data_IF_976560062142
#
_entry.id   IF_976560062142
#
_cell.length_a   1.000
_cell.length_b   1.000
_cell.length_c   1.000
_cell.angle_alpha   90.00
_cell.angle_beta   90.00
_cell.angle_gamma   90.00
#
_symmetry.space_group_name_H-M   'P 1'
#
loop_
_entity.id
_entity.type
_entity.pdbx_description
1 polymer ?
#
# COMPACT_ATOMS: atom_id res chain seq x y z
N UNK A 1 27.65 -10.72 -14.79
CA UNK A 1 26.56 -9.42 -14.49
C UNK A 1 26.44 -8.95 -15.66
N UNK A 2 25.06 -8.32 -16.43
CA UNK A 2 24.55 -7.73 -17.46
C UNK A 2 24.60 -6.51 -17.27
N UNK A 3 25.67 -5.25 -17.52
CA UNK A 3 25.62 -3.64 -17.53
C UNK A 3 23.85 -3.49 -18.23
N UNK A 4 23.39 -2.48 -17.02
CA UNK A 4 21.91 -2.14 -17.72
C UNK A 4 20.95 -3.23 -17.35
N UNK A 5 21.03 -4.33 -16.55
CA UNK A 5 19.64 -5.24 -16.67
C UNK A 5 19.94 -5.36 -14.74
N UNK A 6 21.31 -6.04 -14.55
CA UNK A 6 21.24 -6.29 -12.83
C UNK A 6 21.72 -5.26 -11.90
N UNK A 7 22.38 -4.35 -13.13
CA UNK A 7 22.59 -2.82 -12.24
C UNK A 7 22.48 -1.87 -11.59
N UNK A 8 20.90 -2.23 -11.47
CA UNK A 8 19.55 -1.36 -10.93
C UNK A 8 18.71 -1.80 -10.49
N UNK A 9 18.28 -1.62 -9.47
CA UNK A 9 16.67 -2.31 -8.42
C UNK A 9 15.50 -1.04 -8.52
N UNK A 10 14.77 -0.96 -9.44
CA UNK A 10 13.94 -0.46 -9.36
C UNK A 10 12.43 -0.50 -8.32
N UNK A 11 12.62 0.11 -7.30
CA UNK A 11 11.61 0.34 -6.41
C UNK A 11 9.82 0.21 -7.36
N UNK A 12 8.85 -0.83 -6.73
CA UNK A 12 7.78 -1.05 -6.71
C UNK A 12 6.69 0.63 -6.58
N UNK A 13 6.32 1.19 -6.80
CA UNK A 13 5.53 2.54 -7.02
C UNK A 13 4.72 2.60 -6.05
N UNK A 14 3.98 1.21 -6.12
CA UNK A 14 2.46 1.49 -5.33
C UNK A 14 2.19 0.20 -4.81
N UNK A 15 1.30 0.34 -3.86
CA UNK A 15 1.04 -1.29 -3.19
C UNK A 15 -0.05 -1.23 -3.14
N UNK A 16 -0.01 -2.82 -2.57
CA UNK A 16 -1.51 -3.50 -2.99
C UNK A 16 -2.95 -2.94 -2.19
N UNK A 17 -3.88 -2.99 -3.19
CA UNK A 17 -5.19 -1.89 -2.46
C UNK A 17 -5.95 -3.48 -1.96
N UNK A 18 -5.82 -4.19 -2.30
CA UNK A 18 -7.24 -5.71 -1.91
C UNK A 18 -6.78 -6.21 -0.45
N UNK A 19 -7.69 -5.78 0.70
CA UNK A 19 -7.37 -6.37 1.90
C UNK A 19 -6.56 -8.12 1.85
N UNK A 20 -6.76 -8.90 1.12
CA UNK A 20 -6.80 -10.16 1.35
C UNK A 20 -4.92 -9.84 0.76
N UNK A 21 -4.75 -9.35 -0.41
CA UNK A 21 -2.92 -9.11 -0.91
C UNK A 21 -1.81 -8.11 0.34
N UNK A 22 -2.68 -7.08 1.42
CA UNK A 22 -2.26 -6.50 2.28
C UNK A 22 -1.98 -7.71 3.26
N UNK A 23 -2.63 -8.31 3.50
CA UNK A 23 -2.55 -9.31 4.78
C UNK A 23 -1.23 -10.29 4.48
N UNK A 24 -1.58 -10.66 2.77
CA UNK A 24 -0.20 -11.59 2.30
C UNK A 24 0.59 -10.94 2.33
N UNK A 25 0.82 -9.93 2.16
CA UNK A 25 2.62 -8.81 2.16
C UNK A 25 3.03 -9.00 3.70
N UNK A 26 2.25 -8.56 4.83
CA UNK A 26 2.92 -8.46 5.93
C UNK A 26 2.70 -9.72 6.76
N UNK A 27 2.41 -10.45 6.38
CA UNK A 27 1.99 -11.78 7.01
C UNK A 27 0.75 -11.63 8.32
N UNK A 28 -0.28 -10.61 7.92
CA UNK A 28 -1.39 -10.24 9.05
C UNK A 28 -2.34 -12.12 8.42
N UNK A 29 -2.54 -11.96 10.30
CA UNK A 29 -4.13 -12.23 10.62
C UNK A 29 -5.32 -11.83 9.80
N UNK A 30 -6.11 -12.57 10.46
CA UNK A 30 -7.63 -11.77 9.98
C UNK A 30 -8.42 -10.88 10.85
N UNK A 31 -7.48 -10.62 12.41
CA UNK A 31 -8.01 -10.04 13.50
C UNK A 31 -7.40 -8.80 13.05
N UNK A 32 -6.68 -8.39 12.72
CA UNK A 32 -5.54 -7.49 12.78
C UNK A 32 -6.21 -6.61 11.71
N UNK A 33 -6.14 -4.96 12.28
CA UNK A 33 -6.62 -3.46 11.22
C UNK A 33 -5.71 -3.67 10.09
N UNK A 34 -6.35 -3.57 8.68
CA UNK A 34 -5.55 -3.53 7.82
C UNK A 34 -5.39 -2.09 7.30
N UNK A 35 -6.21 -0.91 8.53
CA UNK A 35 -5.91 0.68 7.37
C UNK A 35 -4.62 0.58 8.23
N UNK A 36 -4.24 0.53 8.95
CA UNK A 36 -2.52 0.87 9.73
C UNK A 36 -1.63 0.31 8.67
N UNK A 37 -1.63 -0.74 8.01
CA UNK A 37 -0.88 -1.28 7.33
C UNK A 37 -1.14 -1.29 5.81
N UNK A 38 -1.85 -0.12 5.06
CA UNK A 38 -1.99 0.52 3.66
C UNK A 38 -0.68 1.39 3.73
N UNK A 39 0.21 0.69 2.43
CA UNK A 39 1.71 1.49 2.12
C UNK A 39 0.69 2.99 1.32
N UNK A 40 1.56 4.15 2.39
CA UNK A 40 1.21 5.25 1.73
C UNK A 40 2.43 5.89 0.84
N UNK A 41 2.17 7.18 -0.39
CA UNK A 41 2.71 7.55 -1.45
C UNK A 41 3.25 9.05 -0.63
N UNK A 42 4.23 9.77 -0.25
CA UNK A 42 4.68 10.79 -0.32
C UNK A 42 4.45 11.59 -1.24
N UNK A 43 3.61 12.72 -1.86
CA UNK A 43 3.27 13.30 -2.73
C UNK A 43 3.47 14.60 -2.60
N UNK A 44 4.96 15.38 -2.96
CA UNK A 44 5.51 16.80 -2.69
C UNK A 44 5.08 17.44 -3.87
N UNK A 45 4.38 18.35 -3.97
CA UNK A 45 4.38 19.15 -4.98
C UNK A 45 4.92 20.89 -4.70
N UNK A 46 5.92 21.19 -5.50
CA UNK A 46 6.00 22.60 -5.59
C UNK A 46 5.33 23.70 -4.87
N UNK A 47 6.02 24.07 -3.57
CA UNK A 47 5.25 25.23 -2.63
C UNK A 47 3.95 24.63 -1.73
N UNK A 48 3.64 23.23 -1.61
CA UNK A 48 2.83 22.74 -0.71
C UNK A 48 3.70 21.93 0.22
N UNK A 49 2.96 22.00 1.43
CA UNK A 49 2.98 20.68 2.59
C UNK A 49 2.82 19.09 2.04
N UNK A 50 3.76 18.96 2.28
CA UNK A 50 4.18 17.05 1.97
C UNK A 50 2.77 16.74 2.59
N UNK A 51 2.14 15.42 1.13
CA UNK A 51 0.96 14.97 1.92
C UNK A 51 0.95 13.20 0.95
N UNK A 52 0.82 12.78 2.59
CA UNK A 52 0.69 11.18 2.19
C UNK A 52 -0.73 10.94 1.66
N UNK A 53 -0.44 9.75 0.44
CA UNK A 53 -1.50 9.58 -0.14
C UNK A 53 -2.13 8.08 0.04
N UNK A 54 -2.91 7.82 0.37
CA UNK A 54 -2.87 6.05 0.69
C UNK A 54 -3.92 5.49 -1.06
N UNK A 55 -4.42 4.27 -0.75
CA UNK A 55 -5.75 3.78 -1.68
C UNK A 55 -6.19 3.23 -0.64
N UNK A 56 -7.92 3.89 -1.48
CA UNK A 56 -8.95 3.22 -0.70
C UNK A 56 -8.56 1.54 -0.27
N UNK A 57 -8.69 1.25 0.59
CA UNK A 57 -9.35 -0.71 0.79
C UNK A 57 -10.21 -1.43 -0.38
N UNK A 58 -9.85 -2.15 -1.01
CA UNK A 58 -10.83 -2.94 -1.49
C UNK A 58 -11.13 -4.17 -0.08
N UNK A 59 -12.21 -4.51 -0.36
CA UNK A 59 -12.93 -5.97 0.14
C UNK A 59 -12.13 -5.61 1.60
N UNK A 60 -12.61 -4.72 2.04
CA UNK A 60 -12.69 -4.31 3.49
C UNK A 60 -14.15 -4.83 4.32
N UNK A 61 -14.24 -5.68 5.11
CA UNK A 61 -15.54 -5.93 5.82
C UNK A 61 -15.63 -4.31 7.19
N UNK A 62 -16.63 -4.18 6.59
CA UNK A 62 -16.94 -2.80 7.31
C UNK A 62 -18.35 -2.91 8.33
N UNK A 63 -18.85 -1.76 9.07
CA UNK A 63 -19.82 -2.51 9.72
C UNK A 63 -21.20 -1.73 8.88
N UNK A 64 -20.98 -0.91 7.72
CA UNK A 64 -22.21 -0.92 6.68
C UNK A 64 -22.50 -2.18 5.47
N UNK A 65 -21.70 -2.97 5.94
CA UNK A 65 -21.48 -4.27 4.78
C UNK A 65 -22.02 -5.36 5.76
N UNK A 66 -22.07 -5.04 6.52
CA UNK A 66 -22.57 -6.44 7.95
C UNK A 66 -24.15 -6.26 8.52
N UNK A 67 -24.79 -5.01 7.89
CA UNK A 67 -26.03 -4.81 8.04
C UNK A 67 -26.65 -4.75 6.85
#
# INVERSE_FOLDING_TARGET
EIPGLTDKNLPRRLGPKRAGRIRKLFNLTKEDDLREFVVKRPVQKEGKKERLKAPKIQRLITPIVLQ
#
